data_IF_759509878073
#
_entry.id   IF_759509878073
#
_cell.length_a   1.000
_cell.length_b   1.000
_cell.length_c   1.000
_cell.angle_alpha   90.00
_cell.angle_beta   90.00
_cell.angle_gamma   90.00
#
_symmetry.space_group_name_H-M   'P 1'
#
loop_
_entity.id
_entity.type
_entity.pdbx_description
1 polymer ?
#
# COMPACT_ATOMS: atom_id res chain seq x y z
N UNK A 1 -0.67 25.42 23.27
CA UNK A 1 -0.66 24.63 21.83
C UNK A 1 0.49 23.71 21.47
N UNK A 2 1.16 22.52 21.85
CA UNK A 2 1.87 21.96 21.31
C UNK A 2 1.89 20.30 21.86
N UNK A 3 1.73 19.48 20.87
CA UNK A 3 1.12 18.19 20.58
C UNK A 3 2.02 16.95 21.62
N UNK A 4 0.57 16.60 22.28
CA UNK A 4 0.43 15.43 22.71
C UNK A 4 0.17 14.52 21.67
N UNK A 5 0.00 14.48 20.01
CA UNK A 5 -0.72 13.70 19.44
C UNK A 5 0.01 13.28 17.82
N UNK A 6 1.52 13.84 17.76
CA UNK A 6 2.83 13.53 16.68
C UNK A 6 3.05 12.18 16.89
N UNK A 7 3.33 11.40 16.11
CA UNK A 7 4.00 10.34 15.88
C UNK A 7 3.85 9.83 15.01
N UNK A 8 5.48 9.12 14.31
CA UNK A 8 5.37 8.92 13.00
C UNK A 8 4.63 8.61 12.13
N UNK A 9 3.52 8.00 12.84
CA UNK A 9 1.98 7.34 11.88
C UNK A 9 1.10 8.62 11.79
N UNK A 10 1.75 9.52 12.67
CA UNK A 10 -0.13 10.60 12.67
C UNK A 10 -0.54 10.99 11.20
N UNK A 11 -0.54 10.20 10.35
CA UNK A 11 -1.44 10.48 9.11
C UNK A 11 -2.51 9.48 9.15
N UNK A 12 -3.00 9.41 8.17
CA UNK A 12 -4.55 9.01 8.12
C UNK A 12 -4.31 7.53 7.38
N UNK A 13 -4.59 6.67 8.12
CA UNK A 13 -4.67 5.21 8.53
C UNK A 13 -5.62 4.56 7.52
N UNK A 14 -5.19 3.79 6.20
CA UNK A 14 -5.96 3.08 5.54
C UNK A 14 -5.88 2.13 5.84
N UNK A 15 -6.75 0.94 6.68
CA UNK A 15 -6.38 0.08 6.52
C UNK A 15 -8.04 -0.71 5.64
N UNK A 16 -7.83 -1.12 4.86
CA UNK A 16 -8.76 -1.37 3.39
C UNK A 16 -9.49 -2.60 4.42
N UNK A 17 -9.43 -3.76 5.02
CA UNK A 17 -10.13 -4.72 5.69
C UNK A 17 -10.54 -4.31 6.89
N UNK A 18 -10.08 -3.29 7.41
CA UNK A 18 -10.87 -2.91 9.30
C UNK A 18 -11.67 -1.90 8.70
N UNK A 19 -11.55 -0.66 7.65
CA UNK A 19 -12.95 0.06 7.51
C UNK A 19 -13.97 -0.36 6.53
N UNK A 20 -15.08 -0.06 7.03
CA UNK A 20 -16.45 -0.67 6.16
C UNK A 20 -16.48 0.21 4.94
N UNK A 21 -15.96 1.58 5.42
CA UNK A 21 -16.26 2.29 4.09
C UNK A 21 -15.49 2.26 2.57
N UNK A 22 -14.23 1.53 3.41
CA UNK A 22 -13.11 1.42 2.60
C UNK A 22 -13.18 0.36 1.72
N UNK A 23 -14.11 -1.02 2.24
CA UNK A 23 -14.36 -2.09 2.32
C UNK A 23 -15.42 -1.87 0.99
N UNK A 24 -16.65 -1.12 0.87
CA UNK A 24 -17.74 -0.85 0.49
C UNK A 24 -16.91 -0.17 -1.02
N UNK A 25 -16.17 1.00 -0.64
CA UNK A 25 -15.07 1.37 -1.90
C UNK A 25 -14.45 0.62 -2.57
N UNK A 26 -13.60 -0.39 -2.23
CA UNK A 26 -13.24 -1.56 -3.08
C UNK A 26 -13.93 -2.21 -3.41
N UNK A 27 -15.18 -2.47 -2.98
CA UNK A 27 -15.85 -3.84 -3.76
C UNK A 27 -16.54 -3.11 -4.91
N UNK A 28 -17.05 -2.20 -4.29
CA UNK A 28 -17.76 -1.41 -6.12
C UNK A 28 -16.71 -0.23 -6.81
N UNK A 29 -15.43 -0.91 -6.89
CA UNK A 29 -14.20 -0.44 -7.31
C UNK A 29 -14.18 0.94 -7.79
N UNK A 30 -14.25 1.92 -6.68
CA UNK A 30 -13.77 2.80 -6.84
C UNK A 30 -12.71 3.70 -6.36
N UNK A 31 -12.32 2.26 -5.17
CA UNK A 31 -11.05 1.89 -4.28
C UNK A 31 -9.84 1.20 -5.24
N UNK A 32 -9.02 1.67 -5.83
CA UNK A 32 -8.31 0.93 -6.32
C UNK A 32 -6.73 0.97 -5.64
N UNK A 33 -5.75 -0.08 -5.78
CA UNK A 33 -4.37 -0.22 -5.70
C UNK A 33 -3.86 1.35 -5.52
N UNK A 34 -3.95 1.59 -7.19
CA UNK A 34 -3.56 2.69 -7.58
C UNK A 34 -3.32 4.05 -6.80
N UNK A 35 -4.83 3.78 -6.40
CA UNK A 35 -5.55 5.28 -5.75
C UNK A 35 -5.31 5.79 -4.13
N UNK A 36 -4.72 4.35 -3.58
CA UNK A 36 -3.66 3.98 -2.03
C UNK A 36 -2.63 4.90 -2.64
N UNK A 37 -2.05 4.54 -3.35
CA UNK A 37 -0.61 5.34 -3.41
C UNK A 37 -0.72 6.56 -3.71
N UNK A 38 -2.13 6.79 -4.61
CA UNK A 38 -2.19 8.39 -4.69
C UNK A 38 -2.70 9.44 -3.96
N UNK A 39 -3.00 8.41 -2.45
CA UNK A 39 -3.55 9.32 -1.47
C UNK A 39 -1.91 9.36 -0.33
N UNK A 40 -1.45 8.24 -0.82
CA UNK A 40 -0.22 7.75 0.22
C UNK A 40 0.59 9.66 0.09
N UNK A 41 0.85 9.86 -1.26
CA UNK A 41 1.43 10.87 -1.83
C UNK A 41 1.48 12.09 -0.79
N UNK A 42 0.05 12.07 -0.28
CA UNK A 42 -0.71 13.22 0.42
C UNK A 42 -0.76 13.06 1.97
N UNK A 43 -1.39 12.51 2.17
CA UNK A 43 -1.88 12.34 3.63
C UNK A 43 -2.15 10.84 4.64
N UNK A 44 -1.95 9.59 3.23
CA UNK A 44 -1.70 8.63 4.36
C UNK A 44 0.05 8.24 4.29
N UNK A 45 -0.13 7.12 5.37
CA UNK A 45 0.83 6.69 5.70
C UNK A 45 0.87 5.22 4.68
N UNK A 46 0.85 5.29 3.73
CA UNK A 46 0.83 4.07 2.89
C UNK A 46 -0.43 2.94 2.66
N UNK A 47 -0.01 1.92 2.12
CA UNK A 47 -0.79 0.91 1.62
C UNK A 47 -0.91 0.09 3.02
N UNK A 48 -2.17 0.24 3.68
CA UNK A 48 -2.90 -1.12 4.90
C UNK A 48 -3.64 -2.24 4.78
N UNK A 49 -3.30 -2.91 4.97
CA UNK A 49 -4.45 -4.22 5.40
C UNK A 49 -5.30 -4.26 4.07
N UNK A 50 -4.40 -4.14 2.93
CA UNK A 50 -4.55 -4.42 1.54
C UNK A 50 -4.42 -6.44 1.23
N UNK A 51 -6.13 -7.02 0.29
CA UNK A 51 -5.72 -8.55 0.10
C UNK A 51 -5.34 -8.38 -1.11
N UNK A 52 -4.27 -9.21 -1.49
CA UNK A 52 -4.08 -9.64 -3.02
C UNK A 52 -4.25 -10.67 -2.85
N UNK A 53 -4.39 -11.44 -4.56
CA UNK A 53 -4.24 -12.19 -4.73
C UNK A 53 -2.91 -13.12 -4.57
N UNK A 54 -3.91 -14.29 -4.24
CA UNK A 54 -3.03 -15.24 -3.71
C UNK A 54 -1.40 -15.89 -4.67
N UNK A 55 -1.70 -15.92 -5.89
CA UNK A 55 -0.65 -16.25 -6.88
C UNK A 55 0.01 -14.79 -7.20
N UNK A 56 0.13 -13.59 -6.54
CA UNK A 56 0.60 -12.30 -6.76
C UNK A 56 2.29 -13.16 -6.32
N UNK A 57 2.64 -12.36 -7.91
CA UNK A 57 4.40 -12.75 -7.88
C UNK A 57 5.68 -11.92 -6.82
N UNK A 58 6.41 -12.52 -6.13
CA UNK A 58 7.29 -11.71 -5.40
C UNK A 58 8.13 -10.66 -5.93
N UNK A 59 8.20 -10.71 -7.12
CA UNK A 59 8.51 -9.85 -7.96
C UNK A 59 7.04 -7.93 -7.94
N UNK A 60 6.33 -8.47 -7.93
CA UNK A 60 4.91 -8.01 -8.16
C UNK A 60 4.99 -7.17 -6.89
N UNK A 61 4.77 -7.77 -5.81
CA UNK A 61 5.18 -7.62 -4.14
C UNK A 61 6.26 -6.44 -3.38
N UNK A 62 7.32 -6.78 -4.62
CA UNK A 62 8.59 -6.09 -3.98
C UNK A 62 8.57 -4.61 -4.91
N UNK A 63 7.58 -4.61 -6.13
CA UNK A 63 8.07 -3.38 -6.69
C UNK A 63 6.52 -2.24 -5.97
N UNK A 64 5.36 -2.52 -5.15
CA UNK A 64 4.77 -2.34 -5.03
C UNK A 64 5.35 -1.43 -3.69
N UNK A 65 6.11 -2.30 -3.30
CA UNK A 65 6.77 -1.92 -1.84
C UNK A 65 7.75 -0.74 -2.61
N UNK A 66 8.75 -0.79 -3.58
CA UNK A 66 9.52 0.27 -4.15
C UNK A 66 9.08 1.66 -4.23
N UNK A 67 7.36 1.44 -4.72
CA UNK A 67 6.46 2.69 -5.11
C UNK A 67 6.15 3.54 -4.06
N UNK A 68 5.53 2.44 -2.92
CA UNK A 68 5.85 3.45 -1.69
C UNK A 68 6.99 3.99 -1.16
N UNK A 69 7.92 2.90 -0.93
CA UNK A 69 9.42 3.40 -0.39
C UNK A 69 9.69 4.62 -1.38
N UNK A 70 9.58 5.01 -2.36
CA UNK A 70 9.83 6.15 -3.60
C UNK A 70 9.12 7.35 -2.92
N UNK A 71 7.93 7.13 -3.00
CA UNK A 71 6.96 8.35 -2.49
C UNK A 71 7.11 8.48 -0.65
N UNK A 72 7.64 7.93 -0.16
CA UNK A 72 7.84 8.57 1.58
C UNK A 72 9.51 9.06 1.68
N UNK A 73 10.13 8.23 0.66
CA UNK A 73 11.65 8.67 0.70
C UNK A 73 11.83 10.36 -0.30
N UNK A 74 10.98 10.52 -1.58
CA UNK A 74 10.69 11.82 -2.45
C UNK A 74 10.19 12.71 -1.23
N UNK A 75 9.37 12.26 -0.44
CA UNK A 75 8.13 13.46 0.08
C UNK A 75 8.95 13.66 1.55
N UNK A 76 9.60 13.08 2.12
CA UNK A 76 10.11 13.00 3.46
C UNK A 76 9.25 12.73 4.25
N UNK A 77 8.54 11.57 3.91
CA UNK A 77 7.42 11.18 4.67
C UNK A 77 7.55 9.51 5.08
N UNK A 78 7.30 8.95 6.57
CA UNK A 78 6.94 7.58 6.98
C UNK A 78 5.66 7.13 5.74
N UNK A 79 6.52 5.69 5.04
CA UNK A 79 5.27 5.11 4.62
C UNK A 79 5.85 3.54 5.25
N UNK A 80 4.29 2.82 4.78
CA UNK A 80 4.90 1.18 5.16
C UNK A 80 3.90 0.65 4.20
N UNK A 81 4.22 -0.46 3.98
CA UNK A 81 3.22 -1.60 3.17
C UNK A 81 3.13 -2.65 3.89
N UNK A 82 1.89 -2.67 4.04
CA UNK A 82 0.91 -4.35 5.09
C UNK A 82 0.01 -5.08 3.67
N UNK A 83 0.34 -5.86 3.00
CA UNK A 83 -0.45 -6.74 2.38
C UNK A 83 -0.65 -8.02 2.78
N UNK A 84 -1.61 -8.54 2.10
CA UNK A 84 -1.81 -10.14 2.42
C UNK A 84 -1.94 -10.74 1.05
N UNK A 85 -1.32 -11.59 0.35
CA UNK A 85 -1.45 -12.63 -0.33
C UNK A 85 -2.64 -13.31 -0.17
N UNK A 86 -3.25 -13.60 -0.54
CA UNK A 86 -5.02 -14.41 0.11
C UNK A 86 -4.75 -15.77 -0.87
N UNK A 87 -4.16 -16.95 -0.41
CA UNK A 87 -3.79 -18.31 -0.68
C UNK A 87 -4.89 -18.72 -1.18
N UNK A 88 -4.90 -19.31 -2.22
CA UNK A 88 -6.11 -19.83 -3.09
C UNK A 88 -7.29 -18.79 -3.69
N UNK A 89 -7.29 -17.75 -3.25
CA UNK A 89 -8.22 -16.86 -3.72
C UNK A 89 -8.16 -15.75 -4.86
N UNK A 90 -8.74 -15.06 -5.71
CA UNK A 90 -8.58 -14.12 -6.95
C UNK A 90 -9.21 -12.87 -6.70
N UNK A 91 -9.22 -11.80 -7.48
CA UNK A 91 -9.94 -10.73 -7.50
C UNK A 91 -11.73 -11.66 -7.44
N UNK A 92 -11.97 -10.38 -6.75
CA UNK A 92 -13.28 -10.70 -6.11
C UNK A 92 -13.61 -11.67 -5.04
N UNK A 93 -13.41 -12.67 -4.85
CA UNK A 93 -13.36 -12.95 -3.67
C UNK A 93 -13.01 -11.90 -2.04
N UNK A 94 -13.51 -13.03 -1.24
CA UNK A 94 -13.83 -12.05 0.44
C UNK A 94 -12.63 -12.99 0.91
N UNK A 95 -11.82 -12.05 1.64
CA UNK A 95 -10.71 -12.86 2.79
C UNK A 95 -11.37 -12.48 4.29
N UNK A 96 -11.70 -13.46 4.68
CA UNK A 96 -11.85 -13.00 6.47
C UNK A 96 -11.53 -13.56 7.25
N UNK A 97 -10.67 -12.34 8.27
CA UNK A 97 -9.50 -12.86 9.16
C UNK A 97 -10.51 -13.15 10.60
N UNK A 98 -11.97 -13.12 10.54
CA UNK A 98 -12.28 -12.56 11.52
C UNK A 98 -11.93 -11.80 13.19
N UNK A 99 -13.04 -11.91 13.66
CA UNK A 99 -12.32 -10.69 15.30
C UNK A 99 -12.05 -9.51 14.73
N UNK A 100 -10.76 -8.94 15.63
CA UNK A 100 -10.21 -7.60 15.63
C UNK A 100 -9.35 -7.43 13.96
N UNK A 101 -9.27 -8.16 13.09
CA UNK A 101 -8.26 -8.50 12.17
C UNK A 101 -9.42 -8.21 10.66
N UNK A 102 -10.64 -7.80 10.91
CA UNK A 102 -11.73 -7.52 10.05
C UNK A 102 -11.58 -8.76 8.56
N UNK A 103 -12.03 -8.09 7.50
CA UNK A 103 -12.80 -8.76 6.22
C UNK A 103 -12.46 -7.79 5.18
N UNK A 104 -12.28 -8.15 4.17
CA UNK A 104 -12.07 -7.93 3.11
C UNK A 104 -12.24 -8.32 1.53
N UNK A 105 -12.22 -7.77 0.36
CA UNK A 105 -12.57 -7.92 -1.32
C UNK A 105 -10.42 -8.24 -1.41
N UNK A 106 -10.65 -9.26 -2.13
CA UNK A 106 -8.90 -9.58 -2.61
C UNK A 106 -9.17 -8.38 -3.85
N UNK A 107 -8.21 -7.73 -3.89
CA UNK A 107 -8.00 -6.23 -4.71
C UNK A 107 -7.40 -6.87 -6.15
N UNK A 108 -7.49 -6.02 -7.29
CA UNK A 108 -6.54 -6.27 -8.13
C UNK A 108 -5.48 -5.45 -8.22
N UNK A 109 -4.35 -5.97 -8.63
CA UNK A 109 -2.77 -5.48 -8.58
C UNK A 109 -2.36 -5.56 -9.95
N UNK A 110 -1.93 -4.43 -10.41
CA UNK A 110 -0.80 -5.14 -11.88
C UNK A 110 0.21 -6.32 -11.74
N UNK A 111 -0.44 -6.63 -12.95
CA UNK A 111 0.71 -8.13 -13.28
C UNK A 111 1.77 -7.92 -14.16
N UNK A 112 1.64 -7.03 -14.82
CA UNK A 112 2.61 -6.74 -15.79
C UNK A 112 4.33 -6.50 -15.19
N UNK A 113 5.34 -7.41 -15.70
CA UNK A 113 6.22 -7.62 -14.79
C UNK A 113 7.57 -6.37 -14.79
N UNK A 114 7.61 -6.60 -12.95
CA UNK A 114 9.01 -5.91 -12.78
C UNK A 114 9.81 -6.36 -12.51
N UNK A 115 10.46 -7.86 -12.87
CA UNK A 115 11.13 -8.51 -12.66
C UNK A 115 12.63 -7.87 -13.32
N UNK A 116 12.18 -7.56 -13.88
CA UNK A 116 13.40 -6.97 -14.82
C UNK A 116 14.37 -5.39 -13.69
N UNK A 117 13.26 -4.59 -12.63
CA UNK A 117 13.48 -3.71 -12.02
C UNK A 117 14.38 -4.37 -10.69
N UNK A 118 13.22 -5.07 -10.43
CA UNK A 118 13.99 -5.42 -9.06
C UNK A 118 14.85 -6.32 -9.30
N UNK A 119 15.35 -7.24 -9.93
CA UNK A 119 16.71 -7.97 -9.80
C UNK A 119 17.61 -7.03 -10.36
N UNK A 120 17.84 -5.38 -10.73
CA UNK A 120 18.35 -4.47 -10.77
C UNK A 120 19.64 -4.72 -9.15
N UNK A 121 18.91 -4.97 -8.31
CA UNK A 121 19.60 -4.78 -6.71
C UNK A 121 20.12 -3.69 -6.54
N UNK A 122 20.72 -3.37 -5.57
CA UNK A 122 21.57 -2.03 -5.45
C UNK A 122 21.05 -1.50 -4.41
N UNK A 123 21.43 0.33 -4.69
CA UNK A 123 20.91 1.05 -3.42
C UNK A 123 20.80 2.16 -4.47
N UNK A 124 19.06 2.38 -3.91
CA UNK A 124 18.27 4.03 -4.87
C UNK A 124 19.09 5.20 -3.78
N UNK A 125 19.49 6.08 -4.24
CA UNK A 125 20.26 6.82 -3.85
C UNK A 125 19.92 7.87 -3.37
N UNK A 126 19.61 8.74 -2.32
CA UNK A 126 19.10 9.93 -1.51
C UNK A 126 18.93 10.96 -2.25
N UNK A 127 17.75 11.60 -2.20
CA UNK A 127 17.31 12.84 -3.14
C UNK A 127 17.67 13.88 -2.93
N UNK A 128 18.64 14.54 -3.73
CA UNK A 128 19.45 16.03 -3.78
C UNK A 128 18.06 16.88 -3.41
N UNK A 129 18.52 16.88 -1.82
CA UNK A 129 17.30 18.10 -1.21
C UNK A 129 17.90 19.40 -1.80
N UNK A 130 18.70 19.84 -2.38
CA UNK A 130 19.34 21.38 -2.47
C UNK A 130 18.84 22.10 -3.86
N UNK A 131 17.96 21.13 -4.93
CA UNK A 131 17.64 21.89 -5.62
C UNK A 131 15.90 21.49 -5.95
N UNK A 132 15.42 21.46 -4.90
CA UNK A 132 13.81 21.80 -4.37
C UNK A 132 14.06 23.61 -5.07
N UNK A 133 12.66 23.93 -5.79
CA UNK A 133 12.86 24.94 -6.00
C UNK A 133 11.40 25.60 -4.64
#
# INVERSE_FOLDING_TARGET
MASNFVGGLSGAFIPVSEDAGMIAAAQCGSLSIEKLEAMTAVCSVGIDMVILPGDTPAEVISALIADEAAIGMVNSKTTAVRVIPAIGKQVGDTLDFGGLLGWGPVMQINRFSPAKFIGRGGRIPAPLQSLKN
#
